data_IF_766260281779
#
_entry.id   IF_766260281779
#
_cell.length_a   1.000
_cell.length_b   1.000
_cell.length_c   1.000
_cell.angle_alpha   90.00
_cell.angle_beta   90.00
_cell.angle_gamma   90.00
#
_symmetry.space_group_name_H-M   'P 1'
#
loop_
_entity.id
_entity.type
_entity.pdbx_description
1 polymer ?
#
# COMPACT_ATOMS: atom_id res chain seq x y z
N UNK A 1 -14.14 -10.86 -6.01
CA UNK A 1 -15.22 -11.28 -4.87
C UNK A 1 -15.55 -12.79 -4.29
N UNK A 2 -14.24 -13.78 -4.85
CA UNK A 2 -14.41 -14.81 -4.87
C UNK A 2 -12.87 -15.24 -3.44
N UNK A 3 -12.90 -15.37 -2.58
CA UNK A 3 -11.90 -15.89 -1.90
C UNK A 3 -10.97 -17.65 -2.24
N UNK A 4 -12.22 -17.86 -2.44
CA UNK A 4 -11.59 -19.50 -2.62
C UNK A 4 -10.88 -19.44 -4.25
N UNK A 5 -11.40 -18.44 -5.50
CA UNK A 5 -10.62 -18.82 -6.69
C UNK A 5 -9.45 -17.64 -6.40
N UNK A 6 -9.68 -17.01 -5.60
CA UNK A 6 -7.79 -16.20 -5.10
C UNK A 6 -7.16 -17.12 -4.95
N UNK A 7 -7.20 -17.95 -3.92
CA UNK A 7 -6.95 -19.15 -2.93
C UNK A 7 -6.53 -19.92 -3.85
N UNK A 8 -7.07 -20.39 -5.02
CA UNK A 8 -6.45 -21.35 -6.01
C UNK A 8 -5.89 -20.45 -6.78
N UNK A 9 -5.35 -19.21 -7.13
CA UNK A 9 -4.97 -18.82 -8.35
C UNK A 9 -3.18 -18.84 -6.98
N UNK A 10 -3.30 -18.19 -6.39
CA UNK A 10 -2.23 -18.23 -5.60
C UNK A 10 -1.49 -19.35 -5.50
N UNK A 11 -2.38 -20.84 -5.44
CA UNK A 11 -1.61 -21.54 -4.81
C UNK A 11 -1.13 -22.52 -6.09
N UNK A 12 -1.60 -22.43 -7.11
CA UNK A 12 -1.48 -23.01 -8.72
C UNK A 12 -0.07 -22.20 -8.83
N UNK A 13 0.01 -20.53 -8.18
CA UNK A 13 1.56 -19.84 -8.57
C UNK A 13 2.57 -20.59 -7.34
N UNK A 14 2.61 -22.07 -6.61
CA UNK A 14 3.47 -22.20 -5.42
C UNK A 14 3.12 -21.03 -4.89
N UNK A 15 2.34 -20.28 -4.18
CA UNK A 15 2.60 -19.30 -3.29
C UNK A 15 2.07 -19.94 -1.92
N UNK A 16 2.18 -19.72 -0.48
CA UNK A 16 2.37 -20.68 0.88
C UNK A 16 0.78 -19.57 1.08
N UNK A 17 -0.31 -20.66 1.72
CA UNK A 17 -1.44 -20.05 2.32
C UNK A 17 -1.48 -20.28 3.51
N UNK A 18 -2.07 -19.73 4.37
CA UNK A 18 -2.28 -19.59 5.66
C UNK A 18 -3.86 -19.31 6.39
N UNK A 19 -4.27 -20.18 6.91
CA UNK A 19 -5.72 -19.47 7.48
C UNK A 19 -5.17 -18.46 8.90
N UNK A 20 -6.47 -18.44 9.71
CA UNK A 20 -6.15 -17.26 11.05
C UNK A 20 -5.56 -17.80 12.09
N UNK A 21 -5.25 -19.58 12.00
CA UNK A 21 -4.95 -19.65 13.07
C UNK A 21 -3.42 -20.00 12.91
N UNK A 22 -2.94 -19.68 11.92
CA UNK A 22 -1.30 -19.50 11.12
C UNK A 22 -1.30 -21.18 10.74
N UNK A 23 -2.10 -22.16 10.16
CA UNK A 23 -1.98 -22.78 9.90
C UNK A 23 -1.74 -23.00 8.31
N UNK A 24 -0.31 -23.80 7.86
CA UNK A 24 -0.78 -23.58 6.30
C UNK A 24 -1.76 -24.79 5.85
N UNK A 25 -2.78 -24.67 4.60
CA UNK A 25 -3.84 -24.69 4.03
C UNK A 25 -3.50 -24.35 2.60
N UNK A 26 -4.84 -25.73 1.87
CA UNK A 26 -4.84 -25.87 0.54
C UNK A 26 -5.92 -25.64 0.15
N UNK A 27 -6.04 -24.71 -1.06
CA UNK A 27 -7.04 -24.17 -1.89
C UNK A 27 -8.82 -25.12 -0.98
N UNK A 28 -9.88 -24.48 -1.04
CA UNK A 28 -10.98 -25.20 -0.10
C UNK A 28 -10.94 -25.33 1.72
N UNK A 29 -9.98 -25.81 1.79
CA UNK A 29 -9.20 -25.05 3.62
C UNK A 29 -9.92 -24.48 4.23
N UNK A 30 -9.97 -23.11 3.95
CA UNK A 30 -10.36 -21.38 4.23
C UNK A 30 -11.88 -21.67 4.82
N UNK A 31 -12.24 -21.05 5.51
CA UNK A 31 -13.34 -20.97 5.68
C UNK A 31 -13.97 -19.26 5.63
N UNK A 32 -12.99 -18.12 5.92
CA UNK A 32 -13.50 -16.69 5.80
C UNK A 32 -12.29 -15.79 5.28
N UNK A 33 -10.93 -16.31 5.45
CA UNK A 33 -9.85 -15.36 5.08
C UNK A 33 -8.52 -16.36 4.89
N UNK A 34 -7.94 -16.19 4.12
CA UNK A 34 -6.23 -16.26 3.72
C UNK A 34 -5.44 -15.53 3.81
N UNK A 35 -4.00 -16.07 4.27
CA UNK A 35 -2.64 -15.15 4.50
C UNK A 35 -2.07 -15.73 3.56
N UNK A 36 -1.40 -14.95 2.80
CA UNK A 36 -0.07 -15.39 1.97
C UNK A 36 1.10 -15.38 3.20
N UNK A 37 2.43 -16.11 3.01
CA UNK A 37 3.68 -16.21 3.59
C UNK A 37 4.23 -15.04 3.02
N UNK A 38 4.74 -14.26 4.04
CA UNK A 38 5.33 -12.35 3.66
C UNK A 38 5.76 -12.68 2.55
N UNK A 39 7.39 -13.55 2.43
CA UNK A 39 8.55 -13.88 1.66
C UNK A 39 8.05 -14.38 0.23
N UNK A 40 6.44 -15.06 0.20
CA UNK A 40 5.76 -14.79 -1.07
C UNK A 40 5.67 -14.15 -1.95
N UNK A 41 5.04 -12.60 -0.75
CA UNK A 41 4.53 -11.22 -1.82
C UNK A 41 4.81 -10.40 -1.19
N UNK A 42 6.41 -10.02 -0.76
CA UNK A 42 6.82 -9.19 -0.73
C UNK A 42 6.33 -8.19 0.60
N UNK A 43 5.54 -9.07 1.53
CA UNK A 43 4.78 -8.59 2.56
C UNK A 43 3.52 -9.40 3.20
N UNK A 44 2.84 -9.64 4.11
CA UNK A 44 2.07 -10.78 4.47
C UNK A 44 0.42 -9.74 3.67
N UNK A 45 -0.22 -10.39 2.35
CA UNK A 45 -1.67 -10.34 1.81
C UNK A 45 -2.77 -11.07 2.65
N UNK A 46 -4.25 -10.37 3.25
CA UNK A 46 -4.95 -10.90 3.53
C UNK A 46 -6.13 -11.15 2.40
N UNK A 47 -6.82 -11.73 2.17
CA UNK A 47 -7.53 -11.71 1.56
C UNK A 47 -8.77 -12.44 1.98
N UNK A 48 -10.04 -11.54 2.36
CA UNK A 48 -10.89 -11.90 3.30
C UNK A 48 -12.64 -11.56 3.09
N UNK A 49 -13.60 -12.76 2.64
CA UNK A 49 -14.81 -12.30 2.66
C UNK A 49 -15.69 -11.95 3.56
N UNK A 50 -16.27 -10.24 3.01
CA UNK A 50 -17.28 -10.02 3.98
C UNK A 50 -17.97 -10.64 4.11
N UNK A 51 -18.85 -11.70 5.32
CA UNK A 51 -19.82 -11.86 5.74
C UNK A 51 -21.08 -11.37 5.63
N UNK A 52 -22.08 -11.59 5.63
CA UNK A 52 -23.59 -11.40 5.29
C UNK A 52 -23.86 -10.37 6.75
N UNK A 53 -23.38 -10.64 7.75
CA UNK A 53 -23.24 -9.69 9.16
C UNK A 53 -22.37 -9.08 9.43
N UNK A 54 -21.20 -8.98 8.76
CA UNK A 54 -19.78 -7.66 9.50
C UNK A 54 -20.52 -6.37 9.33
N UNK A 55 -20.37 -5.86 10.43
CA UNK A 55 -20.84 -4.82 10.70
C UNK A 55 -19.72 -3.69 10.33
N UNK A 56 -19.35 -3.31 9.45
CA UNK A 56 -18.55 -2.22 8.94
C UNK A 56 -18.81 -0.59 8.71
N UNK A 57 -18.85 0.02 9.54
CA UNK A 57 -19.42 1.09 9.09
C UNK A 57 -19.29 1.52 6.99
N UNK A 58 -17.98 1.34 7.11
CA UNK A 58 -17.77 2.00 5.53
C UNK A 58 -18.56 1.04 4.76
N UNK A 59 -19.31 -0.20 4.72
CA UNK A 59 -20.64 -0.22 4.18
C UNK A 59 -22.16 -0.23 4.09
N UNK A 60 -21.85 1.00 4.92
CA UNK A 60 -23.55 1.66 5.18
C UNK A 60 -23.63 2.92 4.72
N UNK A 61 -24.77 2.84 4.30
CA UNK A 61 -25.33 4.32 3.19
C UNK A 61 -24.92 5.36 3.39
N UNK A 62 -24.89 5.81 5.21
CA UNK A 62 -24.39 6.80 5.76
C UNK A 62 -23.31 6.98 5.84
N UNK A 63 -22.56 6.33 5.41
CA UNK A 63 -20.76 6.57 5.58
C UNK A 63 -20.78 7.54 4.45
N UNK A 64 -19.52 7.90 5.41
CA UNK A 64 -18.61 9.82 4.41
C UNK A 64 -17.90 9.76 5.05
N UNK A 65 -16.37 10.22 4.30
CA UNK A 65 -15.12 10.14 4.53
C UNK A 65 -14.96 11.68 4.50
N UNK A 66 -16.02 12.34 3.97
CA UNK A 66 -16.10 14.12 3.78
C UNK A 66 -15.86 14.62 4.80
N UNK A 67 -15.91 14.33 6.59
CA UNK A 67 -15.29 15.27 7.20
C UNK A 67 -13.63 15.42 7.20
N UNK A 68 -13.12 14.31 6.54
CA UNK A 68 -11.62 14.44 6.78
C UNK A 68 -11.27 14.91 5.06
N UNK A 69 -11.74 15.10 4.37
CA UNK A 69 -11.60 16.37 3.34
C UNK A 69 -12.08 17.45 3.61
N UNK A 70 -12.90 17.88 3.85
CA UNK A 70 -13.85 19.31 3.59
C UNK A 70 -13.20 20.10 5.43
N UNK A 71 -13.42 19.57 6.24
CA UNK A 71 -13.04 19.93 7.71
C UNK A 71 -12.13 19.70 8.34
N UNK A 72 -11.43 18.75 8.53
CA UNK A 72 -9.90 18.27 8.68
C UNK A 72 -8.78 18.94 8.27
N UNK A 73 -8.15 19.15 9.10
CA UNK A 73 -6.72 20.66 8.29
C UNK A 73 -6.01 19.82 7.34
N UNK A 74 -5.96 18.20 7.83
CA UNK A 74 -5.36 17.50 6.53
C UNK A 74 -5.99 16.91 5.74
N UNK A 75 -6.75 17.76 5.02
CA UNK A 75 -7.63 17.68 4.18
C UNK A 75 -7.83 16.19 3.12
N UNK A 76 -7.76 14.95 4.19
CA UNK A 76 -7.18 13.61 3.25
C UNK A 76 -8.19 13.12 2.40
N UNK A 77 -8.39 12.73 0.95
CA UNK A 77 -8.85 12.56 0.00
C UNK A 77 -9.06 10.61 0.01
N UNK A 78 -8.18 10.25 0.43
CA UNK A 78 -7.97 8.98 -0.16
C UNK A 78 -6.51 8.57 0.51
N UNK A 79 -6.06 7.25 0.65
CA UNK A 79 -4.73 6.52 0.23
C UNK A 79 -4.67 7.15 -1.42
N UNK A 80 -3.13 7.21 -1.11
CA UNK A 80 -2.93 7.61 -2.85
C UNK A 80 -2.07 6.29 -3.37
N UNK A 81 -1.19 5.88 -2.39
CA UNK A 81 -0.61 4.47 -2.73
C UNK A 81 0.08 3.83 -1.80
N UNK A 82 0.29 2.86 -1.00
CA UNK A 82 0.79 2.07 -0.25
C UNK A 82 2.48 1.45 -0.89
N UNK A 83 3.35 1.82 -0.29
CA UNK A 83 5.22 1.64 -1.23
C UNK A 83 5.21 0.42 -0.34
N UNK A 84 5.43 -0.81 -1.14
CA UNK A 84 6.01 -1.91 -0.81
C UNK A 84 7.31 -2.03 -1.25
N UNK A 85 8.58 -2.15 -0.57
CA UNK A 85 10.33 -2.06 -0.98
C UNK A 85 10.31 -3.73 -1.64
N UNK A 86 10.54 -3.88 -2.71
CA UNK A 86 10.80 -5.27 -3.76
C UNK A 86 12.40 -5.41 -4.04
N UNK A 87 12.57 -6.54 -4.12
CA UNK A 87 14.49 -6.47 -4.65
C UNK A 87 14.50 -6.62 -6.41
N UNK A 88 13.11 -7.44 -6.64
CA UNK A 88 13.08 -7.52 -8.19
C UNK A 88 11.72 -6.86 -8.66
N UNK A 89 12.30 -6.04 -9.06
CA UNK A 89 10.66 -5.21 -9.57
C UNK A 89 9.61 -5.97 -10.41
N UNK A 90 10.55 -6.99 -11.58
CA UNK A 90 9.90 -7.78 -12.56
C UNK A 90 8.94 -8.79 -11.70
N UNK A 91 9.82 -9.71 -10.77
CA UNK A 91 8.70 -10.35 -9.81
C UNK A 91 7.60 -9.81 -9.34
N UNK A 92 8.07 -8.64 -8.53
CA UNK A 92 6.50 -7.97 -8.29
C UNK A 92 5.91 -7.44 -8.74
N UNK A 93 6.16 -7.17 -10.04
CA UNK A 93 4.97 -6.94 -11.36
C UNK A 93 4.05 -8.41 -11.76
N UNK A 94 5.22 -9.47 -11.91
CA UNK A 94 4.35 -10.74 -12.26
C UNK A 94 3.40 -11.13 -11.33
N UNK A 95 3.77 -10.52 -9.33
CA UNK A 95 3.14 -10.90 -8.88
C UNK A 95 1.15 -10.36 -8.65
N UNK A 96 1.42 -8.74 -8.66
CA UNK A 96 0.37 -7.72 -8.52
C UNK A 96 -0.43 -7.68 -9.94
N UNK A 97 0.61 -7.36 -10.89
CA UNK A 97 -0.26 -7.35 -12.48
C UNK A 97 -0.68 -8.93 -12.89
N UNK A 98 0.12 -10.34 -12.72
CA UNK A 98 -0.28 -11.54 -13.50
C UNK A 98 -1.67 -12.21 -12.78
N UNK A 99 -0.58 -12.31 -11.44
CA UNK A 99 -1.15 -13.14 -10.32
C UNK A 99 -2.49 -12.79 -9.61
N UNK A 100 -2.19 -11.33 -9.56
CA UNK A 100 -3.46 -10.71 -8.47
C UNK A 100 -4.58 -9.52 -9.60
N UNK A 101 -4.04 -9.88 -11.32
CA UNK A 101 -4.84 -9.04 -12.31
C UNK A 101 -5.20 -7.54 -11.62
N UNK A 102 -4.13 -7.24 -10.89
CA UNK A 102 -3.79 -5.94 -11.03
C UNK A 102 -3.40 -4.85 -11.98
N UNK A 103 -4.29 -3.51 -12.89
CA UNK A 103 -3.89 -2.72 -13.74
C UNK A 103 -2.67 -2.19 -12.98
N UNK A 104 -1.45 -2.18 -14.46
CA UNK A 104 -0.20 -1.26 -14.35
C UNK A 104 -0.77 0.34 -14.68
N UNK A 105 -0.47 1.28 -13.87
CA UNK A 105 -0.92 2.70 -14.02
C UNK A 105 0.63 3.34 -14.61
N UNK A 106 1.37 3.34 -13.79
CA UNK A 106 2.72 3.67 -14.94
C UNK A 106 4.02 3.45 -13.48
N UNK A 107 5.13 3.63 -14.14
CA UNK A 107 6.60 3.57 -13.86
C UNK A 107 7.31 4.39 -14.03
N UNK A 108 8.11 4.70 -12.83
CA UNK A 108 8.81 6.10 -13.10
C UNK A 108 10.24 5.75 -12.40
N UNK A 109 11.08 6.35 -12.40
CA UNK A 109 12.50 6.16 -11.57
C UNK A 109 12.76 7.54 -11.21
N UNK A 110 12.97 7.76 -9.78
CA UNK A 110 13.82 8.72 -9.28
C UNK A 110 15.38 8.27 -8.75
N UNK A 111 15.83 9.41 -9.67
CA UNK A 111 17.47 9.30 -9.80
C UNK A 111 18.36 9.10 -8.36
N UNK A 112 19.02 8.49 -8.58
CA UNK A 112 19.72 7.78 -7.42
C UNK A 112 19.32 7.12 -6.20
N UNK A 113 18.07 6.94 -6.69
CA UNK A 113 16.81 6.69 -5.30
C UNK A 113 16.25 5.01 -5.38
N UNK A 114 15.46 4.90 -6.32
CA UNK A 114 14.43 3.84 -6.76
C UNK A 114 14.18 3.87 -8.43
N UNK A 115 13.37 2.50 -8.26
CA UNK A 115 13.20 2.60 -10.24
C UNK A 115 11.00 2.01 -9.35
N UNK A 116 10.26 2.45 -9.50
CA UNK A 116 9.30 2.41 -9.12
C UNK A 116 7.74 1.92 -10.12
N UNK A 117 6.50 0.99 -9.93
CA UNK A 117 6.01 0.69 -10.79
C UNK A 117 4.50 0.72 -9.73
N UNK A 118 3.77 1.42 -10.36
CA UNK A 118 2.07 1.58 -9.30
C UNK A 118 1.12 1.02 -9.98
N UNK A 119 0.71 0.19 -9.55
CA UNK A 119 -0.50 -0.92 -9.74
C UNK A 119 -1.50 -0.41 -9.12
N UNK A 120 -2.88 -0.27 -10.01
CA UNK A 120 -3.85 -0.55 -9.17
C UNK A 120 -4.47 -2.30 -8.90
N UNK A 121 -4.73 -2.52 -7.64
CA UNK A 121 -5.24 -3.51 -7.25
C UNK A 121 -6.75 -3.17 -6.64
N UNK A 122 -8.38 -4.07 -7.44
CA UNK A 122 -9.35 -3.71 -7.02
C UNK A 122 -9.42 -2.28 -7.30
N UNK A 123 -10.38 -1.13 -7.01
CA UNK A 123 -11.05 -0.19 -7.23
C UNK A 123 -10.93 0.99 -6.85
N UNK A 124 -10.09 0.92 -4.85
CA UNK A 124 -9.25 1.87 -4.43
C UNK A 124 -8.00 1.85 -4.06
N UNK A 125 -7.36 0.87 -4.47
CA UNK A 125 -6.20 0.78 -3.93
C UNK A 125 -4.72 0.62 -4.94
N UNK A 126 -3.72 1.50 -4.93
CA UNK A 126 -2.67 0.95 -5.57
C UNK A 126 -1.42 0.93 -4.80
N UNK A 127 -0.76 0.30 -5.21
CA UNK A 127 0.38 -0.36 -4.73
C UNK A 127 1.67 0.25 -5.46
N UNK A 128 2.87 1.32 -5.01
CA UNK A 128 3.55 1.25 -5.88
C UNK A 128 4.50 0.02 -5.22
N UNK A 129 5.22 -0.41 -6.11
CA UNK A 129 6.71 -1.60 -6.23
C UNK A 129 7.63 -0.88 -6.49
N UNK A 130 8.36 -0.63 -5.03
CA UNK A 130 9.53 0.44 -5.03
C UNK A 130 10.71 -0.41 -5.15
N UNK A 131 11.69 -0.71 -6.47
CA UNK A 131 13.03 -1.46 -5.91
C UNK A 131 13.78 -0.32 -6.05
N UNK A 132 14.82 0.06 -4.79
CA UNK A 132 16.09 0.84 -4.28
C UNK A 132 16.81 0.83 -5.21
N UNK A 133 17.54 1.74 -6.19
CA UNK A 133 19.00 2.03 -6.78
C UNK A 133 20.41 1.73 -6.18
N UNK A 134 20.36 2.33 -4.28
CA UNK A 134 21.39 2.00 -3.96
C UNK A 134 21.01 1.71 -2.60
N UNK A 135 21.82 1.34 -2.03
CA UNK A 135 21.58 0.67 -0.13
C UNK A 135 21.97 2.01 0.55
N UNK A 136 22.13 3.21 0.07
CA UNK A 136 22.20 4.19 0.47
C UNK A 136 20.96 5.34 0.60
N UNK A 137 20.56 5.04 -0.11
CA UNK A 137 18.76 5.44 -0.06
C UNK A 137 18.10 5.29 0.63
N UNK A 138 16.76 5.84 1.00
CA UNK A 138 15.94 5.82 2.05
C UNK A 138 15.48 3.87 2.46
N UNK A 139 15.07 4.09 1.01
CA UNK A 139 13.92 2.60 0.79
C UNK A 139 15.20 1.39 0.43
N UNK A 140 16.53 1.94 0.30
CA UNK A 140 17.68 0.95 0.10
C UNK A 140 17.87 0.38 1.60
N UNK A 141 17.92 1.41 2.49
CA UNK A 141 18.46 1.39 3.93
C UNK A 141 17.39 -0.02 4.65
N UNK A 142 15.98 0.86 4.30
CA UNK A 142 14.54 -0.11 4.76
C UNK A 142 14.88 -1.53 4.21
N UNK A 143 15.25 -1.92 3.08
CA UNK A 143 15.80 -3.05 2.81
C UNK A 143 16.78 -4.09 3.12
N UNK A 144 17.57 -3.10 3.51
CA UNK A 144 18.46 -4.00 4.22
C UNK A 144 18.38 -4.33 5.99
N UNK A 145 17.23 -3.13 6.56
CA UNK A 145 17.34 -3.09 7.94
C UNK A 145 16.17 -4.52 8.25
N UNK A 146 15.27 -4.07 7.06
CA UNK A 146 13.57 -5.07 7.47
C UNK A 146 13.35 -6.30 6.41
N UNK A 147 14.23 -6.17 5.14
CA UNK A 147 13.59 -6.76 4.10
C UNK A 147 12.55 -6.46 3.03
N UNK A 148 12.38 -7.22 2.28
CA UNK A 148 10.92 -6.85 1.44
C UNK A 148 9.78 -6.57 2.42
N UNK A 149 8.66 -5.62 2.00
CA UNK A 149 7.96 -5.34 2.96
C UNK A 149 6.89 -4.01 2.49
N UNK A 150 5.96 -3.60 2.86
CA UNK A 150 5.78 -2.26 3.32
C UNK A 150 6.71 -1.42 4.14
N UNK A 151 6.95 -0.18 3.39
CA UNK A 151 7.78 0.86 3.70
C UNK A 151 6.59 1.89 4.38
N UNK A 152 5.65 2.27 3.80
CA UNK A 152 5.02 3.53 3.43
C UNK A 152 3.41 3.54 3.51
N UNK A 153 2.91 4.53 3.54
CA UNK A 153 1.33 4.99 3.29
C UNK A 153 1.54 6.14 2.48
N UNK A 154 1.05 6.81 1.69
CA UNK A 154 1.47 7.79 1.31
C UNK A 154 -0.15 8.32 0.94
N UNK A 155 -0.94 9.24 1.71
CA UNK A 155 -2.33 10.03 1.60
C UNK A 155 -2.70 11.09 0.57
N UNK A 156 -3.85 11.11 -0.39
CA UNK A 156 -3.90 12.04 -1.34
C UNK A 156 -4.24 13.04 -0.60
N UNK A 157 -4.20 14.77 -0.47
CA UNK A 157 -4.81 15.67 0.49
C UNK A 157 -4.96 16.30 -0.43
N UNK A 158 -5.76 17.29 0.21
CA UNK A 158 -6.45 18.63 -0.59
C UNK A 158 -5.52 19.88 -0.60
N UNK A 159 -5.08 20.11 0.07
CA UNK A 159 -3.93 21.40 0.35
C UNK A 159 -2.82 20.88 0.98
N UNK A 160 -1.61 20.49 0.65
CA UNK A 160 -0.34 20.23 1.10
C UNK A 160 0.34 21.32 1.88
N UNK A 161 -0.11 22.97 1.76
CA UNK A 161 0.85 23.81 2.44
C UNK A 161 -0.33 24.07 3.80
N UNK A 162 -1.77 23.78 3.66
CA UNK A 162 -2.09 23.32 4.97
C UNK A 162 -2.04 22.26 6.17
N UNK A 163 -1.66 21.02 5.24
CA UNK A 163 -1.62 19.87 5.84
C UNK A 163 -0.15 19.84 6.58
N UNK A 164 1.00 20.69 6.02
CA UNK A 164 2.16 20.78 6.45
C UNK A 164 2.41 21.75 7.80
N UNK A 165 1.69 22.59 7.87
CA UNK A 165 1.02 23.73 9.00
C UNK A 165 0.50 22.81 9.90
N UNK A 166 -0.53 21.82 9.44
CA UNK A 166 -1.22 21.26 10.75
C UNK A 166 0.24 20.36 11.38
N UNK A 167 0.51 19.46 10.96
CA UNK A 167 1.61 18.64 10.91
C UNK A 167 2.68 19.42 11.69
N UNK A 168 3.27 20.75 11.56
CA UNK A 168 4.17 21.21 12.61
C UNK A 168 3.46 21.77 13.49
N UNK A 169 2.13 22.46 13.54
CA UNK A 169 1.49 22.62 14.45
C UNK A 169 1.20 21.81 15.86
N UNK A 170 1.50 20.33 15.31
CA UNK A 170 1.78 18.91 16.24
C UNK A 170 3.11 18.50 16.88
N UNK A 171 3.78 19.70 16.50
CA UNK A 171 5.16 19.22 17.08
C UNK A 171 6.08 18.27 15.97
N UNK A 172 5.15 18.00 14.73
CA UNK A 172 5.58 16.72 13.65
C UNK A 172 6.63 18.10 12.69
N UNK A 173 7.82 16.78 12.50
CA UNK A 173 8.84 17.82 11.15
C UNK A 173 8.87 16.86 9.83
N UNK A 174 7.69 17.32 9.22
CA UNK A 174 7.70 16.61 7.96
C UNK A 174 8.53 17.28 6.78
N UNK A 175 8.83 16.51 6.01
CA UNK A 175 10.46 16.48 4.94
C UNK A 175 9.28 16.95 3.80
N UNK A 176 10.02 17.55 3.03
CA UNK A 176 9.63 17.25 1.50
C UNK A 176 10.26 16.19 0.69
N UNK A 177 8.99 15.77 -0.27
CA UNK A 177 9.54 14.56 -0.87
C UNK A 177 9.00 14.68 -2.35
N UNK A 178 10.30 15.60 -2.89
CA UNK A 178 9.52 15.88 -4.34
C UNK A 178 8.96 17.75 -4.33
N UNK A 179 8.17 17.97 -5.52
CA UNK A 179 7.44 19.27 -5.08
C UNK A 179 6.34 19.17 -4.43
N UNK A 180 5.00 18.30 -4.93
CA UNK A 180 3.97 17.78 -4.60
C UNK A 180 3.59 17.09 -3.32
N UNK A 181 4.61 16.61 -2.59
CA UNK A 181 4.42 15.55 -1.27
C UNK A 181 5.39 16.31 -0.08
N UNK A 182 5.36 15.33 0.90
CA UNK A 182 5.95 15.60 2.20
C UNK A 182 5.64 14.28 2.95
N UNK A 183 6.64 14.17 3.70
CA UNK A 183 6.87 12.65 4.41
C UNK A 183 6.88 13.12 5.76
N UNK A 184 6.96 12.24 7.23
CA UNK A 184 6.94 12.08 8.26
C UNK A 184 7.99 10.77 8.15
N UNK A 185 9.02 10.35 8.87
CA UNK A 185 9.73 10.15 8.79
C UNK A 185 9.28 8.95 10.22
N UNK A 186 9.97 7.31 10.41
CA UNK A 186 9.81 6.17 11.24
C UNK A 186 9.76 6.72 12.47
N UNK A 187 10.62 7.86 12.96
CA UNK A 187 10.80 8.27 14.64
C UNK A 187 9.31 8.72 14.59
N UNK A 188 8.57 9.47 13.68
CA UNK A 188 7.40 10.36 13.93
C UNK A 188 6.06 9.63 13.83
N UNK A 189 6.38 8.80 13.07
CA UNK A 189 4.87 7.50 12.35
C UNK A 189 4.97 6.68 13.06
N UNK A 190 4.80 5.94 14.46
CA UNK A 190 5.13 4.62 14.68
C UNK A 190 5.83 3.53 13.93
N UNK A 191 7.31 4.51 13.40
CA UNK A 191 8.04 2.87 12.95
C UNK A 191 7.90 2.53 11.15
N UNK A 192 6.73 3.54 10.48
CA UNK A 192 6.76 3.69 9.01
C UNK A 192 6.56 5.11 8.92
N UNK A 193 7.09 4.97 7.37
CA UNK A 193 7.49 6.58 6.59
C UNK A 193 5.79 6.66 6.28
N UNK A 194 5.35 8.35 6.58
CA UNK A 194 4.16 8.53 6.38
C UNK A 194 3.88 9.31 5.52
N UNK A 195 3.26 9.25 3.96
CA UNK A 195 3.27 10.32 2.83
C UNK A 195 2.24 11.54 2.79
N UNK A 196 2.22 12.45 2.37
CA UNK A 196 0.98 13.63 2.57
C UNK A 196 1.46 14.27 0.58
N UNK A 197 0.54 13.92 -0.21
CA UNK A 197 0.64 14.47 -1.52
C UNK A 197 -0.35 15.11 -2.29
N UNK A 198 0.22 16.00 -2.90
CA UNK A 198 -1.55 16.47 -4.11
C UNK A 198 -1.22 15.99 -5.57
N UNK A 199 0.01 15.23 -5.84
CA UNK A 199 0.44 14.73 -6.72
C UNK A 199 -0.47 14.12 -6.86
N UNK A 200 -0.97 13.99 -8.73
CA UNK A 200 -1.73 12.81 -9.38
C UNK A 200 -1.04 11.66 -9.92
N UNK A 201 -1.52 10.47 -9.84
CA UNK A 201 -0.77 9.14 -10.08
C UNK A 201 -1.28 9.32 -11.86
N UNK A 202 -0.22 9.18 -12.81
CA UNK A 202 -0.64 8.64 -14.20
C UNK A 202 -1.49 8.13 -14.37
N UNK A 203 -2.80 8.03 -15.45
CA UNK A 203 -3.76 6.97 -15.76
C UNK A 203 -4.34 6.68 -14.19
N UNK A 204 -4.23 6.85 -13.66
CA UNK A 204 -5.18 6.38 -12.07
C UNK A 204 -6.29 6.99 -11.82
N UNK A 205 -7.25 6.31 -12.21
CA UNK A 205 -9.18 6.62 -12.43
C UNK A 205 -9.72 7.84 -11.41
N UNK A 206 -8.90 7.21 -10.18
CA UNK A 206 -9.47 7.54 -9.12
C UNK A 206 -9.38 9.07 -8.56
#
# INVERSE_FOLDING_TARGET
>A
DNAQEISAQLDRNGLRLFNIVGKQVKPGEESFAIWTHPKDTHGQLEFAVIGKYTIDPRLQPAWSHNFWVEQHPLGLERASHITAVVRDLPSAKRLYCDILAGKLLHEEETADRKRSAFVAVGEDTVVELAQPLSPASPEGREMEENGEGIYSVTFAVRDLARTNAFLKSKQLRPEPDGTDSIVLSKDQAFGMVMGFTQRKLPNDPR
#
